data_IF_575871405361
#
_entry.id   IF_575871405361
#
_cell.length_a   1.000
_cell.length_b   1.000
_cell.length_c   1.000
_cell.angle_alpha   90.00
_cell.angle_beta   90.00
_cell.angle_gamma   90.00
#
_symmetry.space_group_name_H-M   'P 1'
#
loop_
_entity.id
_entity.type
_entity.pdbx_description
1 polymer ?
#
# COMPACT_ATOMS: atom_id res chain seq x y z
N UNK A 1 -86.35 15.64 13.32
CA UNK A 1 -85.48 16.23 12.27
C UNK A 1 -84.06 16.66 13.31
N UNK A 2 -83.02 15.53 13.00
CA UNK A 2 -81.95 15.99 12.26
C UNK A 2 -81.57 17.50 12.23
N UNK A 3 -80.02 17.41 12.52
CA UNK A 3 -78.83 18.04 12.74
C UNK A 3 -77.46 17.34 13.20
N UNK A 4 -76.62 16.55 12.50
CA UNK A 4 -75.25 16.92 12.02
C UNK A 4 -74.53 17.51 13.03
N UNK A 5 -73.24 16.79 13.12
CA UNK A 5 -72.05 16.42 13.05
C UNK A 5 -71.48 17.20 12.93
N UNK A 6 -69.93 17.36 13.14
CA UNK A 6 -68.86 16.71 13.87
C UNK A 6 -67.72 16.69 14.69
N UNK A 7 -67.46 16.31 15.66
CA UNK A 7 -66.20 16.76 16.59
C UNK A 7 -65.37 15.11 16.72
N UNK A 8 -64.78 14.49 15.52
CA UNK A 8 -64.32 13.52 16.00
C UNK A 8 -62.50 13.86 15.97
N UNK A 9 -62.29 13.95 17.34
CA UNK A 9 -60.81 14.12 17.66
C UNK A 9 -60.64 12.61 18.50
N UNK A 10 -60.54 11.31 17.96
CA UNK A 10 -59.61 10.51 18.96
C UNK A 10 -58.90 9.37 17.95
N UNK A 11 -57.52 9.18 18.16
CA UNK A 11 -56.58 8.49 17.81
C UNK A 11 -56.33 8.25 16.59
N UNK A 12 -54.70 8.44 15.70
CA UNK A 12 -54.24 8.03 15.03
C UNK A 12 -52.43 8.81 15.27
N UNK A 13 -52.10 8.04 16.62
CA UNK A 13 -51.06 7.99 16.63
C UNK A 13 -50.41 6.84 15.82
N UNK A 14 -49.81 7.53 14.82
CA UNK A 14 -49.14 6.69 14.12
C UNK A 14 -47.71 7.02 14.23
N UNK A 15 -47.53 5.42 14.62
CA UNK A 15 -46.20 5.38 15.58
C UNK A 15 -45.01 5.25 14.74
N UNK A 16 -44.42 6.20 15.32
CA UNK A 16 -42.60 6.60 13.78
C UNK A 16 -42.17 5.20 14.22
N UNK A 17 -42.49 4.31 13.30
CA UNK A 17 -41.22 3.28 12.66
C UNK A 17 -40.15 3.86 12.00
N UNK A 18 -39.22 3.89 12.69
CA UNK A 18 -37.32 4.24 12.60
C UNK A 18 -37.41 3.03 12.47
N UNK A 19 -37.40 2.68 11.09
CA UNK A 19 -36.36 1.52 9.79
C UNK A 19 -35.24 2.04 9.26
N UNK A 20 -34.81 3.45 9.76
CA UNK A 20 -33.84 3.99 9.03
C UNK A 20 -32.65 4.07 9.81
N UNK A 21 -32.20 3.58 10.73
CA UNK A 21 -31.08 3.07 11.50
C UNK A 21 -29.77 2.12 10.52
N UNK A 22 -30.33 1.00 9.47
CA UNK A 22 -29.24 1.12 8.95
C UNK A 22 -28.84 0.79 7.62
N UNK A 23 -29.14 2.33 7.39
CA UNK A 23 -28.97 3.06 6.40
C UNK A 23 -27.78 4.08 6.42
N UNK A 24 -27.63 4.74 7.55
CA UNK A 24 -26.74 5.25 8.18
C UNK A 24 -25.12 4.69 8.70
N UNK A 25 -25.51 3.65 8.70
CA UNK A 25 -23.79 2.99 9.16
C UNK A 25 -23.18 2.72 7.99
N UNK A 26 -23.45 3.14 6.68
CA UNK A 26 -22.18 3.39 5.29
C UNK A 26 -21.92 4.66 5.27
N UNK A 27 -22.63 5.89 5.72
CA UNK A 27 -22.42 7.42 5.34
C UNK A 27 -21.42 8.13 5.84
N UNK A 28 -20.24 7.52 6.16
CA UNK A 28 -19.44 7.92 7.10
C UNK A 28 -17.54 7.30 6.63
N UNK A 29 -17.60 6.62 5.31
CA UNK A 29 -16.63 6.61 5.41
C UNK A 29 -15.43 7.69 4.59
N UNK A 30 -14.61 7.54 5.24
CA UNK A 30 -13.10 8.12 4.22
C UNK A 30 -12.36 7.53 3.42
N UNK A 31 -12.38 8.19 2.15
CA UNK A 31 -11.46 7.44 1.43
C UNK A 31 -10.19 8.60 1.17
N UNK A 32 -8.92 7.68 1.04
CA UNK A 32 -7.58 9.11 1.07
C UNK A 32 -6.76 8.44 0.13
N UNK A 33 -5.77 8.78 -0.45
CA UNK A 33 -4.71 8.11 -1.09
C UNK A 33 -3.33 8.67 -0.63
N UNK A 34 -2.13 7.84 -0.12
CA UNK A 34 -1.38 8.59 0.54
C UNK A 34 0.31 7.20 -0.29
N UNK A 35 1.23 7.99 0.11
CA UNK A 35 2.58 7.12 -0.30
C UNK A 35 3.21 6.80 0.55
N UNK A 36 3.50 5.34 0.80
CA UNK A 36 4.56 5.18 1.93
C UNK A 36 5.60 4.61 1.82
N UNK A 37 7.10 5.31 1.51
CA UNK A 37 8.09 5.17 1.50
C UNK A 37 8.62 3.90 1.89
N UNK A 38 9.63 3.16 1.40
CA UNK A 38 10.47 2.19 1.70
C UNK A 38 12.15 2.28 0.76
N UNK A 39 13.04 2.19 1.64
CA UNK A 39 14.42 2.38 1.10
C UNK A 39 15.13 1.25 1.56
N UNK A 40 16.13 1.03 0.63
CA UNK A 40 16.68 0.03 0.64
C UNK A 40 18.22 0.63 0.41
N UNK A 41 19.17 0.17 1.41
CA UNK A 41 20.61 0.89 1.15
C UNK A 41 21.53 -0.24 0.86
N UNK A 42 22.01 -0.52 -0.28
CA UNK A 42 22.35 -1.37 -0.73
C UNK A 42 24.23 -1.12 -1.14
N UNK A 43 25.28 -2.01 -0.45
CA UNK A 43 26.72 -1.48 -0.13
C UNK A 43 27.29 -3.12 -0.54
N UNK A 44 27.51 -3.41 -1.80
CA UNK A 44 28.17 -4.34 -1.75
C UNK A 44 29.48 -4.43 -1.98
N UNK A 45 30.47 -5.12 -1.68
CA UNK A 45 31.81 -4.74 -1.41
C UNK A 45 32.64 -5.91 -1.98
N UNK A 46 32.27 -6.58 -1.90
CA UNK A 46 32.86 -8.39 -2.49
C UNK A 46 33.63 -8.21 -4.15
N UNK A 47 34.67 -8.00 -4.64
CA UNK A 47 34.81 -8.10 -6.36
C UNK A 47 34.24 -9.55 -6.76
N UNK A 48 33.76 -8.94 -7.33
CA UNK A 48 32.79 -10.27 -8.30
C UNK A 48 32.63 -9.79 -9.76
N UNK A 49 33.13 -9.56 -10.66
CA UNK A 49 33.18 -9.34 -12.22
C UNK A 49 32.50 -9.90 -12.96
N UNK A 50 31.89 -10.78 -12.35
CA UNK A 50 30.83 -11.78 -12.94
C UNK A 50 29.31 -11.85 -12.50
N UNK A 51 28.87 -10.83 -11.65
CA UNK A 51 27.80 -10.93 -11.25
C UNK A 51 27.49 -11.41 -9.66
N UNK A 52 26.96 -10.54 -9.37
CA UNK A 52 26.13 -11.52 -7.85
C UNK A 52 24.67 -11.07 -7.38
N UNK A 53 24.09 -12.23 -6.94
CA UNK A 53 22.71 -12.21 -6.15
C UNK A 53 22.55 -11.39 -5.75
N UNK A 54 21.57 -10.84 -5.27
CA UNK A 54 21.06 -9.76 -4.33
C UNK A 54 20.03 -10.10 -3.54
N UNK A 55 19.74 -9.95 -2.20
CA UNK A 55 18.82 -9.96 -1.53
C UNK A 55 18.54 -9.44 -0.28
N UNK A 56 18.07 -8.74 -0.03
CA UNK A 56 17.90 -8.06 1.69
C UNK A 56 15.92 -7.92 2.06
N UNK A 57 16.01 -7.47 3.28
CA UNK A 57 14.43 -6.92 3.64
C UNK A 57 14.53 -6.06 4.61
N UNK A 58 13.21 -5.37 4.33
CA UNK A 58 13.20 -4.16 4.89
C UNK A 58 11.50 -3.76 5.51
N UNK A 59 11.56 -3.14 6.12
CA UNK A 59 10.25 -3.07 7.20
C UNK A 59 9.29 -2.33 6.27
N UNK A 60 7.97 -2.51 5.87
CA UNK A 60 7.15 -1.32 5.68
C UNK A 60 6.25 -0.90 6.24
N UNK A 61 6.71 -0.34 6.95
CA UNK A 61 5.31 0.48 8.01
C UNK A 61 4.27 1.77 7.63
N UNK A 62 3.57 1.28 7.32
CA UNK A 62 2.62 2.44 6.65
C UNK A 62 1.91 3.16 7.79
N UNK A 63 2.01 2.82 8.80
CA UNK A 63 1.74 4.03 10.53
C UNK A 63 2.79 5.02 10.29
N UNK A 64 4.33 5.62 9.82
CA UNK A 64 4.84 6.11 9.27
C UNK A 64 4.33 7.28 8.58
N UNK A 65 3.08 6.86 7.73
CA UNK A 65 2.06 8.55 7.32
C UNK A 65 0.98 8.90 8.43
N UNK A 66 1.38 9.87 8.76
CA UNK A 66 0.25 10.32 9.99
C UNK A 66 -1.55 10.13 9.29
N UNK A 67 -1.58 10.36 7.91
CA UNK A 67 -3.21 10.47 7.76
C UNK A 67 -3.28 8.87 8.14
N UNK A 68 -2.52 7.62 7.92
CA UNK A 68 -2.85 6.37 8.00
C UNK A 68 -3.23 6.24 9.61
N UNK A 69 -1.89 6.58 10.18
CA UNK A 69 -1.56 6.27 11.86
C UNK A 69 -2.82 7.81 12.72
N UNK A 70 -3.43 8.29 12.03
CA UNK A 70 -4.55 8.99 12.08
C UNK A 70 -6.14 7.59 12.87
N UNK A 71 -6.08 7.45 11.69
CA UNK A 71 -7.60 6.39 11.07
C UNK A 71 -6.60 4.37 11.45
N UNK A 72 -5.28 4.17 12.35
CA UNK A 72 -4.88 2.98 11.99
C UNK A 72 -5.55 2.17 12.73
N UNK A 73 -6.67 1.89 13.91
CA UNK A 73 -7.65 1.54 14.34
C UNK A 73 -9.23 1.06 13.20
N UNK A 74 -8.97 2.26 12.61
CA UNK A 74 -10.45 2.24 11.75
C UNK A 74 -10.58 1.89 10.44
N UNK A 75 -9.19 1.81 9.59
CA UNK A 75 -8.92 1.28 8.31
C UNK A 75 -9.74 -0.07 8.12
N UNK A 76 -10.61 -0.22 7.55
CA UNK A 76 -11.33 -1.33 6.70
C UNK A 76 -11.10 -1.94 5.31
N UNK A 77 -10.08 -0.72 4.74
CA UNK A 77 -9.72 -1.36 3.36
C UNK A 77 -8.37 -0.75 2.69
N UNK A 78 -7.38 -1.36 2.43
CA UNK A 78 -6.19 -1.03 1.79
C UNK A 78 -6.23 -1.44 0.50
N UNK A 79 -5.90 -0.71 -0.59
CA UNK A 79 -5.26 -1.15 -2.15
C UNK A 79 -4.06 -0.26 -2.53
N UNK A 80 -3.48 -1.53 -2.94
CA UNK A 80 -2.18 -1.02 -3.54
C UNK A 80 -2.00 -0.25 -4.89
N UNK A 81 -2.27 0.81 -5.07
CA UNK A 81 -2.66 1.03 -6.83
C UNK A 81 -1.55 1.12 -7.65
N UNK A 82 -0.03 1.39 -6.73
CA UNK A 82 0.89 1.00 -7.71
C UNK A 82 2.07 1.16 -7.14
N UNK A 83 3.23 1.20 -7.52
CA UNK A 83 4.86 0.67 -6.96
C UNK A 83 5.59 1.81 -7.74
N UNK A 84 6.28 2.49 -7.60
CA UNK A 84 7.35 3.01 -7.98
C UNK A 84 8.91 2.91 -7.18
N UNK A 85 9.65 3.50 -8.06
CA UNK A 85 11.10 3.37 -7.43
C UNK A 85 11.88 4.70 -7.99
N UNK A 86 12.93 5.34 -7.34
CA UNK A 86 14.32 5.89 -7.61
C UNK A 86 15.24 5.30 -7.27
N UNK A 87 16.85 5.39 -7.67
CA UNK A 87 18.04 5.15 -7.92
C UNK A 87 18.66 6.61 -7.41
N UNK A 88 19.68 6.21 -6.32
CA UNK A 88 20.02 7.47 -6.26
C UNK A 88 21.60 6.95 -5.51
N UNK A 89 22.94 7.53 -5.61
CA UNK A 89 24.09 7.58 -5.15
C UNK A 89 24.57 6.09 -5.75
N UNK A 90 24.47 5.93 -7.33
CA UNK A 90 25.08 4.58 -7.24
C UNK A 90 26.47 4.74 -7.69
N UNK A 91 27.30 4.01 -7.32
CA UNK A 91 28.68 3.74 -7.76
C UNK A 91 29.38 2.55 -8.14
N UNK A 92 29.78 1.80 -8.79
CA UNK A 92 29.87 2.65 -10.07
C UNK A 92 28.48 2.45 -10.84
N UNK A 93 28.50 3.50 -11.37
CA UNK A 93 26.93 3.57 -12.01
C UNK A 93 26.65 2.79 -13.45
N UNK A 94 27.76 1.96 -13.48
CA UNK A 94 28.03 1.01 -14.86
C UNK A 94 27.07 -0.56 -14.49
N UNK A 95 26.83 -0.52 -13.37
CA UNK A 95 26.04 -2.04 -12.98
C UNK A 95 24.43 -1.83 -13.04
N UNK A 96 24.35 -2.97 -13.88
CA UNK A 96 22.80 -3.66 -14.27
C UNK A 96 22.72 -4.22 -13.00
N UNK A 97 20.97 -4.02 -12.34
CA UNK A 97 20.46 -4.66 -11.54
C UNK A 97 19.55 -5.35 -12.26
N UNK A 98 19.37 -6.70 -12.81
CA UNK A 98 18.32 -7.47 -13.58
C UNK A 98 17.52 -8.75 -12.77
N UNK A 99 16.26 -8.91 -12.93
CA UNK A 99 15.57 -10.23 -12.62
C UNK A 99 15.26 -9.09 -11.34
N UNK A 100 14.73 -8.33 -11.19
CA UNK A 100 14.19 -7.19 -9.85
C UNK A 100 12.80 -7.53 -9.54
N UNK A 101 12.90 -8.29 -8.33
CA UNK A 101 11.46 -8.56 -7.87
C UNK A 101 11.56 -7.80 -6.40
N UNK A 102 10.43 -7.16 -6.05
CA UNK A 102 9.97 -6.78 -4.54
C UNK A 102 8.75 -8.19 -3.89
N UNK A 103 9.15 -8.88 -2.99
CA UNK A 103 8.04 -9.66 -2.72
C UNK A 103 7.35 -9.52 -1.10
N UNK A 104 6.80 -9.98 -0.62
CA UNK A 104 6.11 -10.42 0.56
C UNK A 104 7.64 -11.35 1.26
N UNK A 105 8.58 -11.12 2.18
CA UNK A 105 9.46 -11.87 2.52
C UNK A 105 8.70 -13.26 2.65
N UNK A 106 7.87 -13.39 4.19
CA UNK A 106 7.08 -14.43 5.07
C UNK A 106 6.43 -15.69 4.10
N UNK A 107 6.47 -14.97 2.61
CA UNK A 107 5.58 -16.68 1.32
C UNK A 107 6.30 -16.04 0.38
N UNK A 108 6.89 -15.26 0.23
CA UNK A 108 7.57 -15.25 -1.05
C UNK A 108 6.57 -14.86 -2.32
N UNK A 109 5.73 -13.68 -2.24
CA UNK A 109 4.88 -13.85 -2.66
C UNK A 109 5.44 -12.74 -3.94
N UNK A 110 5.47 -12.68 -5.14
CA UNK A 110 6.28 -11.30 -5.95
C UNK A 110 4.80 -10.27 -5.84
N UNK A 111 5.34 -9.36 -5.19
CA UNK A 111 4.73 -7.88 -5.16
C UNK A 111 4.55 -7.15 -6.65
N UNK A 112 5.55 -7.32 -6.96
CA UNK A 112 6.19 -5.77 -8.67
C UNK A 112 7.66 -6.28 -9.18
N UNK A 113 7.68 -6.26 -10.26
CA UNK A 113 8.91 -6.60 -11.16
C UNK A 113 9.66 -5.52 -11.85
N UNK A 114 11.14 -5.62 -12.14
CA UNK A 114 11.96 -4.65 -13.14
C UNK A 114 12.96 -5.95 -14.03
N UNK A 115 12.79 -5.54 -15.02
CA UNK A 115 13.29 -6.87 -15.78
C UNK A 115 15.02 -6.64 -16.10
N UNK A 116 15.25 -5.14 -16.23
CA UNK A 116 16.91 -4.95 -16.37
C UNK A 116 16.89 -3.08 -15.94
N UNK A 117 17.67 -2.70 -14.62
CA UNK A 117 17.49 -1.34 -14.49
C UNK A 117 18.98 -1.00 -14.33
N UNK A 118 19.84 -0.19 -15.42
CA UNK A 118 21.45 0.31 -15.56
C UNK A 118 20.63 1.34 -13.58
N UNK A 119 22.05 1.33 -12.56
CA UNK A 119 22.05 1.23 -11.41
C UNK A 119 22.84 3.31 -12.26
N UNK A 120 22.02 4.12 -12.46
CA UNK A 120 21.84 5.46 -12.77
C UNK A 120 21.21 6.42 -11.75
N UNK A 121 21.49 7.26 -11.15
CA UNK A 121 20.09 8.42 -10.96
C UNK A 121 18.84 8.32 -11.61
N UNK A 122 17.69 7.82 -11.03
CA UNK A 122 16.73 7.66 -11.84
C UNK A 122 15.44 8.76 -11.77
N UNK A 123 14.79 9.20 -12.42
CA UNK A 123 13.62 9.58 -12.36
C UNK A 123 12.20 8.55 -11.43
N UNK A 124 11.32 8.95 -11.13
CA UNK A 124 10.59 8.16 -10.50
C UNK A 124 9.83 7.12 -11.66
N UNK A 125 10.02 5.95 -11.70
CA UNK A 125 9.93 4.69 -12.67
C UNK A 125 8.68 3.96 -12.36
N UNK A 126 7.72 3.13 -12.37
CA UNK A 126 6.37 2.68 -12.23
C UNK A 126 7.22 1.18 -12.36
N UNK A 127 6.93 0.37 -11.52
CA UNK A 127 7.17 -1.12 -11.21
C UNK A 127 6.22 -1.68 -12.17
N UNK A 128 6.54 -2.98 -12.93
CA UNK A 128 5.45 -4.09 -13.13
C UNK A 128 4.90 -4.75 -11.92
N UNK A 129 3.24 -4.33 -11.78
CA UNK A 129 2.50 -5.32 -10.84
C UNK A 129 2.54 -6.64 -11.18
N UNK A 130 2.76 -7.38 -9.76
CA UNK A 130 1.77 -8.42 -9.70
C UNK A 130 0.58 -8.83 -9.23
N UNK A 131 -0.58 -8.64 -9.40
CA UNK A 131 -2.09 -8.29 -9.04
C UNK A 131 -1.86 -8.93 -7.88
N UNK A 132 -1.92 -10.16 -7.48
CA UNK A 132 -1.76 -11.47 -6.41
C UNK A 132 -1.20 -10.95 -5.38
N UNK A 133 0.29 -10.15 -5.82
CA UNK A 133 0.81 -10.09 -5.13
C UNK A 133 0.71 -8.55 -4.08
N UNK A 134 -0.24 -7.61 -5.14
CA UNK A 134 -0.62 -6.19 -4.26
C UNK A 134 -1.84 -6.49 -3.50
N UNK A 135 -3.06 -7.81 -3.89
CA UNK A 135 -4.01 -8.06 -2.67
C UNK A 135 -3.45 -8.75 -1.49
N UNK A 136 -1.95 -9.63 -1.62
CA UNK A 136 -1.79 -9.96 -0.51
C UNK A 136 -0.84 -9.19 0.47
N UNK A 137 -0.07 -7.90 -0.15
CA UNK A 137 0.47 -7.10 0.57
C UNK A 137 -0.51 -6.12 1.00
N UNK A 138 -1.72 -5.75 0.58
CA UNK A 138 -2.82 -5.01 1.15
C UNK A 138 -3.66 -5.70 2.10
N UNK A 139 -3.32 -7.13 1.95
CA UNK A 139 -4.29 -7.70 3.54
C UNK A 139 -3.49 -7.61 4.78
N UNK A 140 -1.84 -8.14 4.51
CA UNK A 140 -1.12 -7.97 5.54
C UNK A 140 -1.01 -6.56 5.92
N UNK A 141 -0.99 -5.55 5.00
CA UNK A 141 -1.11 -3.92 5.64
C UNK A 141 -2.40 -3.71 6.20
N UNK A 142 -3.67 -4.47 5.76
CA UNK A 142 -4.89 -4.18 6.26
C UNK A 142 -4.95 -4.74 7.94
N UNK A 143 -4.05 -6.30 8.07
CA UNK A 143 -3.96 -6.71 9.45
C UNK A 143 -3.40 -5.95 10.64
N UNK A 144 -1.72 -6.22 9.90
CA UNK A 144 -0.83 -5.39 11.14
C UNK A 144 0.06 -3.73 10.59
N UNK A 145 -0.55 -3.28 9.90
CA UNK A 145 0.32 -1.99 9.04
C UNK A 145 1.28 -2.25 8.83
N UNK A 146 1.89 -3.13 8.36
CA UNK A 146 3.40 -3.42 8.48
C UNK A 146 3.79 -4.76 7.73
N UNK A 147 4.61 -5.13 7.01
CA UNK A 147 5.27 -5.55 6.23
C UNK A 147 6.38 -6.13 5.99
N UNK A 148 7.01 -7.14 6.23
CA UNK A 148 8.55 -7.45 5.71
C UNK A 148 8.33 -7.52 4.36
N UNK A 149 9.37 -6.60 3.59
CA UNK A 149 9.51 -6.56 1.88
C UNK A 149 10.52 -6.78 1.36
N UNK A 150 10.68 -7.83 0.69
CA UNK A 150 12.29 -8.47 0.22
C UNK A 150 12.56 -7.54 -1.00
N UNK A 151 13.65 -7.43 -1.41
CA UNK A 151 14.25 -7.19 -2.76
C UNK A 151 15.10 -7.71 -2.90
N UNK A 152 14.72 -8.44 -4.36
CA UNK A 152 15.75 -9.64 -5.01
C UNK A 152 15.84 -9.21 -6.37
N UNK A 153 17.20 -9.77 -6.39
CA UNK A 153 18.16 -9.41 -8.18
C UNK A 153 19.33 -9.65 -8.02
N UNK A 154 20.11 -9.42 -9.38
CA UNK A 154 21.29 -9.96 -9.80
C UNK A 154 22.32 -8.38 -10.21
N UNK A 155 22.87 -8.38 -9.00
CA UNK A 155 24.04 -7.19 -10.18
C UNK A 155 25.06 -7.73 -10.85
N UNK A 156 24.89 -7.08 -11.68
CA UNK A 156 25.93 -7.43 -13.60
C UNK A 156 27.34 -7.57 -13.02
N UNK A 157 28.04 -6.69 -11.47
CA UNK A 157 29.51 -6.75 -11.32
C UNK A 157 29.03 -6.21 -9.91
N UNK A 158 30.31 -6.46 -8.82
CA UNK A 158 30.67 -5.96 -7.61
C UNK A 158 32.10 -5.80 -7.38
N UNK A 159 32.53 -4.54 -6.29
CA UNK A 159 31.56 -4.05 -5.45
C UNK A 159 30.83 -2.83 -6.31
N UNK A 160 29.62 -2.35 -5.73
CA UNK A 160 28.58 -1.21 -5.86
C UNK A 160 27.80 -1.15 -4.75
N UNK A 161 27.28 0.33 -4.52
CA UNK A 161 26.63 0.68 -3.94
C UNK A 161 25.76 1.96 -4.29
N UNK A 162 24.70 1.58 -3.92
CA UNK A 162 23.51 2.76 -4.24
C UNK A 162 22.41 2.47 -3.44
N UNK A 163 21.13 3.78 -3.18
CA UNK A 163 20.03 3.64 -2.82
C UNK A 163 18.97 3.74 -3.81
N UNK A 164 17.78 2.34 -3.36
CA UNK A 164 16.83 2.57 -3.93
C UNK A 164 15.64 2.94 -2.84
N UNK A 165 14.81 4.01 -3.15
CA UNK A 165 13.30 4.36 -2.57
C UNK A 165 12.09 3.93 -3.38
N UNK A 166 11.74 3.10 -2.53
CA UNK A 166 10.22 2.41 -3.48
C UNK A 166 9.44 3.49 -2.59
N UNK A 167 8.01 3.34 -3.14
CA UNK A 167 7.20 4.31 -2.75
C UNK A 167 5.85 3.26 -3.24
N UNK A 168 5.10 3.05 -2.07
CA UNK A 168 3.33 2.57 -2.33
C UNK A 168 2.65 3.25 -2.17
N UNK A 169 2.09 3.53 -3.54
CA UNK A 169 0.75 4.19 -3.51
C UNK A 169 -0.27 3.52 -3.07
N UNK A 170 -0.99 3.69 -1.98
CA UNK A 170 -2.14 3.28 -1.22
C UNK A 170 -3.58 4.29 -1.68
N UNK A 171 -4.41 3.57 -1.58
CA UNK A 171 -5.76 3.88 -1.57
C UNK A 171 -6.26 3.10 0.14
N UNK A 172 -6.73 4.16 0.69
CA UNK A 172 -7.28 3.53 2.12
C UNK A 172 -8.73 4.03 2.17
N UNK A 173 -9.24 2.89 2.73
CA UNK A 173 -10.65 3.36 3.20
C UNK A 173 -11.22 3.11 4.85
N UNK A 174 -11.51 3.83 5.19
CA UNK A 174 -11.37 4.25 6.93
C UNK A 174 -13.15 4.40 7.27
N UNK A 175 -13.71 4.27 8.95
CA UNK A 175 -14.43 4.90 9.21
C UNK A 175 -14.37 6.34 9.71
N UNK A 176 -15.36 6.92 9.63
CA UNK A 176 -14.81 8.69 9.92
C UNK A 176 -15.25 8.50 11.44
N UNK A 177 -16.05 7.96 11.94
CA UNK A 177 -16.51 7.97 13.34
C UNK A 177 -15.95 7.27 14.61
#
# INVERSE_FOLDING_TARGET
MKTKSLFLVLFALVLVTFTSCELFEKADDVTFNVSVPLDFVIDENADNPGGASYSDTELLDATTDPEIAKYADKINKIEVVRITYTISNADPSSVVFSGGSLMVASNGKVIATASSVSLSNTAETELTADLDGFNDLAARLLDDKQEIVMLNGTLSETPVSFNVRFRFYLKITADAL
#
